data_IF_358974079114
#
_entry.id   IF_358974079114
#
_cell.length_a   1.000
_cell.length_b   1.000
_cell.length_c   1.000
_cell.angle_alpha   90.00
_cell.angle_beta   90.00
_cell.angle_gamma   90.00
#
_symmetry.space_group_name_H-M   'P 1'
#
loop_
_entity.id
_entity.type
_entity.pdbx_description
1 polymer ?
#
# COMPACT_ATOMS: atom_id res chain seq x y z
N UNK A 1 7.06 -7.79 -19.84
CA UNK A 1 5.60 -8.30 -20.63
C UNK A 1 5.12 -8.25 -18.59
N UNK A 2 3.98 -7.95 -18.63
CA UNK A 2 3.45 -8.19 -17.66
C UNK A 2 2.35 -9.19 -17.41
N UNK A 3 2.66 -10.51 -18.44
CA UNK A 3 1.75 -11.39 -18.51
C UNK A 3 1.81 -12.63 -17.10
N UNK A 4 1.52 -12.59 -16.40
CA UNK A 4 1.56 -13.79 -15.71
C UNK A 4 2.02 -14.03 -13.96
N UNK A 5 2.67 -12.66 -13.47
CA UNK A 5 2.89 -12.92 -11.96
C UNK A 5 2.29 -12.93 -10.52
N UNK A 6 0.50 -13.54 -11.23
CA UNK A 6 -0.07 -14.01 -9.78
C UNK A 6 1.07 -15.30 -9.10
N UNK A 7 1.71 -14.84 -8.61
CA UNK A 7 2.14 -15.80 -7.49
C UNK A 7 1.37 -17.08 -6.65
N UNK A 8 1.19 -17.89 -7.62
CA UNK A 8 0.64 -19.33 -6.80
C UNK A 8 1.48 -19.53 -5.94
N UNK A 9 1.07 -18.79 -4.31
CA UNK A 9 1.67 -19.03 -3.39
C UNK A 9 1.01 -20.55 -2.55
N UNK A 10 0.97 -21.42 -3.66
CA UNK A 10 -0.28 -22.80 -3.15
C UNK A 10 1.47 -23.29 -3.14
N UNK A 11 2.61 -23.20 -3.51
CA UNK A 11 3.68 -24.03 -3.21
C UNK A 11 4.84 -23.56 -2.03
N UNK A 12 4.63 -22.18 -1.33
CA UNK A 12 5.00 -21.91 -0.34
C UNK A 12 4.41 -21.88 1.27
N UNK A 13 5.46 -22.94 1.60
CA UNK A 13 5.60 -23.18 3.36
C UNK A 13 4.45 -22.51 4.07
N UNK A 14 3.27 -22.69 4.18
CA UNK A 14 2.63 -22.13 4.98
C UNK A 14 2.82 -21.42 6.79
N UNK A 15 2.83 -20.30 6.36
CA UNK A 15 3.21 -19.80 8.19
C UNK A 15 2.01 -19.33 8.64
N UNK A 16 2.08 -19.53 10.16
CA UNK A 16 0.77 -19.44 10.92
C UNK A 16 1.22 -18.60 12.04
N UNK A 17 0.62 -17.31 11.92
CA UNK A 17 0.66 -16.04 13.18
C UNK A 17 0.84 -16.89 14.35
N UNK A 18 1.41 -16.21 15.52
CA UNK A 18 1.98 -17.01 16.44
C UNK A 18 0.66 -16.98 17.49
N UNK A 19 0.25 -17.65 18.10
CA UNK A 19 -0.64 -17.86 18.62
C UNK A 19 -0.60 -17.09 20.07
N UNK A 20 0.37 -16.76 20.44
CA UNK A 20 0.42 -15.94 21.39
C UNK A 20 1.18 -14.51 21.31
N UNK A 21 0.47 -13.29 21.98
CA UNK A 21 1.14 -11.46 21.32
C UNK A 21 2.57 -11.68 21.92
N UNK A 22 3.16 -13.11 21.80
CA UNK A 22 4.92 -12.20 22.35
C UNK A 22 5.67 -11.30 21.10
N UNK A 23 4.88 -11.64 20.59
CA UNK A 23 5.74 -10.57 19.26
C UNK A 23 5.50 -9.62 19.15
N UNK A 24 6.31 -8.53 19.64
CA UNK A 24 5.82 -6.99 20.41
C UNK A 24 5.16 -6.50 19.07
N UNK A 25 5.69 -6.62 18.05
CA UNK A 25 4.92 -5.44 16.58
C UNK A 25 3.86 -6.68 15.74
N UNK A 26 3.53 -7.69 16.03
CA UNK A 26 2.59 -8.60 15.37
C UNK A 26 1.25 -7.77 15.86
N UNK A 27 0.38 -7.53 15.26
CA UNK A 27 -0.98 -7.60 15.39
C UNK A 27 -2.05 -8.23 15.00
N UNK A 28 -2.54 -9.18 15.61
CA UNK A 28 -3.61 -10.02 15.63
C UNK A 28 -4.68 -8.57 14.99
N UNK A 29 -5.36 -9.12 13.61
CA UNK A 29 -6.34 -8.39 13.66
C UNK A 29 -7.48 -9.46 13.89
N UNK A 30 -8.14 -8.77 15.05
CA UNK A 30 -9.58 -9.27 15.18
C UNK A 30 -10.18 -8.37 14.31
N UNK A 31 -11.24 -8.45 13.14
CA UNK A 31 -12.07 -8.33 12.16
C UNK A 31 -13.23 -8.60 13.15
N UNK A 32 -13.53 -7.49 14.19
CA UNK A 32 -15.46 -7.80 14.79
C UNK A 32 -16.27 -8.03 13.64
N UNK A 33 -16.74 -9.01 13.07
CA UNK A 33 -17.86 -8.98 12.47
C UNK A 33 -18.96 -7.87 12.73
N UNK A 34 -18.29 -7.11 13.28
CA UNK A 34 -19.78 -6.32 13.84
C UNK A 34 -18.99 -4.81 13.55
N UNK A 35 -19.18 -3.65 12.96
CA UNK A 35 -19.15 -2.17 12.74
C UNK A 35 -18.03 -1.60 13.04
N UNK A 36 -17.33 -0.71 11.80
CA UNK A 36 -16.14 0.04 12.31
C UNK A 36 -16.71 1.02 13.49
N UNK A 37 -16.37 1.10 14.55
CA UNK A 37 -17.29 1.93 15.64
C UNK A 37 -17.26 3.61 15.54
N UNK A 38 -18.27 4.31 15.42
CA UNK A 38 -18.34 5.48 15.69
C UNK A 38 -17.72 6.58 14.62
N UNK A 39 -18.21 6.51 13.69
CA UNK A 39 -18.08 7.33 12.12
C UNK A 39 -18.39 8.81 12.52
N UNK A 40 -17.49 9.38 13.25
CA UNK A 40 -17.76 10.95 12.95
C UNK A 40 -17.79 11.77 11.26
N UNK A 41 -18.44 11.66 11.02
CA UNK A 41 -18.42 12.56 9.38
C UNK A 41 -19.11 13.85 9.54
N UNK A 42 -18.08 14.63 9.45
CA UNK A 42 -18.05 16.13 8.98
C UNK A 42 -17.40 16.86 7.71
N UNK A 43 -17.71 17.69 7.19
CA UNK A 43 -17.26 18.39 6.06
C UNK A 43 -16.74 19.35 6.68
N UNK A 44 -15.23 19.23 5.82
CA UNK A 44 -13.95 19.90 6.32
C UNK A 44 -14.21 21.27 5.52
N UNK A 45 -13.42 22.74 6.34
CA UNK A 45 -13.09 23.47 5.44
C UNK A 45 -11.72 23.71 5.02
N UNK A 46 -11.60 24.80 3.90
CA UNK A 46 -10.07 24.98 3.26
C UNK A 46 -8.81 24.84 4.62
N UNK A 47 -9.24 25.77 5.78
CA UNK A 47 -8.64 25.60 6.93
C UNK A 47 -8.25 24.43 6.91
N UNK A 48 -9.09 23.42 7.68
CA UNK A 48 -9.34 22.25 8.33
C UNK A 48 -8.31 21.50 7.41
N UNK A 49 -8.28 21.56 5.97
CA UNK A 49 -7.56 20.54 4.69
C UNK A 49 -6.17 20.85 4.94
N UNK A 50 -5.74 22.51 5.16
CA UNK A 50 -4.75 22.87 5.28
C UNK A 50 -3.80 22.11 6.10
N UNK A 51 -4.51 23.09 7.34
CA UNK A 51 -3.74 22.71 8.62
C UNK A 51 -3.54 21.28 8.64
N UNK A 52 -4.23 20.55 8.88
CA UNK A 52 -4.12 18.86 8.30
C UNK A 52 -3.15 18.37 7.73
N UNK A 53 -2.82 18.58 6.70
CA UNK A 53 -1.93 18.21 5.47
C UNK A 53 -0.71 18.94 6.07
N UNK A 54 -0.41 20.42 6.50
CA UNK A 54 0.63 20.62 7.30
C UNK A 54 0.97 20.29 8.33
N UNK A 55 0.28 19.31 9.12
CA UNK A 55 0.57 18.62 10.28
C UNK A 55 1.33 16.88 9.91
N UNK A 56 0.95 16.54 8.96
CA UNK A 56 0.85 15.54 8.05
C UNK A 56 2.42 15.39 7.51
N UNK A 57 2.62 16.58 6.94
CA UNK A 57 4.39 17.00 6.22
C UNK A 57 5.12 16.84 7.85
N UNK A 58 4.60 18.09 9.13
CA UNK A 58 5.10 17.34 9.99
C UNK A 58 5.85 16.24 10.96
N UNK A 59 4.84 15.97 10.89
CA UNK A 59 4.95 14.17 11.85
C UNK A 59 5.39 13.02 10.60
N UNK A 60 5.27 13.12 9.41
CA UNK A 60 5.64 12.25 8.06
C UNK A 60 6.87 12.96 7.62
N UNK A 61 7.63 13.09 8.29
CA UNK A 61 8.77 13.82 7.87
C UNK A 61 9.58 13.02 6.21
N UNK A 62 9.62 11.42 6.41
CA UNK A 62 10.27 10.79 5.43
C UNK A 62 8.90 10.73 4.32
N UNK A 63 8.35 11.52 4.42
CA UNK A 63 6.84 11.54 3.10
C UNK A 63 7.76 11.68 1.50
N UNK A 64 7.09 11.24 0.31
CA UNK A 64 7.64 11.34 -0.96
C UNK A 64 7.11 12.84 -1.18
N UNK A 65 8.00 14.09 -0.91
CA UNK A 65 7.99 15.59 -1.39
C UNK A 65 7.13 15.95 -0.40
N UNK A 66 7.48 17.21 0.32
CA UNK A 66 5.73 17.48 0.99
C UNK A 66 4.61 18.70 0.28
N UNK A 67 5.04 18.51 -0.96
CA UNK A 67 4.39 19.48 -1.80
C UNK A 67 3.50 17.50 -2.67
N UNK A 68 3.57 16.86 -2.76
CA UNK A 68 3.04 15.62 -2.79
C UNK A 68 1.62 15.44 -1.87
N UNK A 69 1.79 15.75 -0.85
CA UNK A 69 0.93 15.53 0.33
C UNK A 69 0.13 16.92 0.59
N UNK A 70 1.16 18.53 0.32
CA UNK A 70 0.24 19.91 0.15
C UNK A 70 -0.63 19.96 -1.05
N UNK A 71 -0.58 19.58 -2.13
CA UNK A 71 -1.10 19.56 -3.44
C UNK A 71 -1.50 18.14 -4.01
N UNK A 72 -1.65 17.42 -3.32
CA UNK A 72 -2.58 15.96 -3.50
C UNK A 72 -3.55 16.61 -4.18
N UNK A 73 -4.04 15.77 -5.19
CA UNK A 73 -5.19 16.14 -6.07
C UNK A 73 -5.67 14.52 -6.30
N UNK A 74 -6.18 13.79 -5.62
CA UNK A 74 -6.70 12.96 -5.61
C UNK A 74 -8.14 12.85 -6.70
N UNK A 75 -7.54 11.32 -7.53
CA UNK A 75 -9.31 10.50 -7.99
C UNK A 75 -9.89 10.21 -6.95
N UNK A 76 -10.97 10.51 -7.25
CA UNK A 76 -11.88 10.17 -6.01
C UNK A 76 -12.88 9.39 -6.31
N UNK A 77 -12.64 8.27 -5.90
CA UNK A 77 -13.39 6.82 -6.21
C UNK A 77 -15.02 6.87 -6.01
N UNK A 78 -15.10 8.25 -4.89
CA UNK A 78 -16.33 7.40 -4.45
C UNK A 78 -17.26 6.26 -3.70
N UNK A 79 -18.20 6.08 -4.28
CA UNK A 79 -19.21 4.40 -4.00
C UNK A 79 -18.57 3.41 -5.32
N UNK A 80 -17.76 3.77 -5.85
CA UNK A 80 -17.84 3.12 -7.44
C UNK A 80 -16.99 2.03 -6.95
N UNK A 81 -16.58 1.16 -5.85
CA UNK A 81 -15.96 -0.24 -5.79
C UNK A 81 -14.53 0.12 -6.35
N UNK A 82 -14.16 1.42 -6.98
CA UNK A 82 -12.90 0.87 -7.78
C UNK A 82 -11.66 1.24 -7.07
N UNK A 83 -11.47 0.97 -5.82
CA UNK A 83 -10.32 1.45 -4.89
C UNK A 83 -8.62 1.32 -5.67
N UNK A 84 -8.84 -0.10 -6.02
CA UNK A 84 -7.60 -0.41 -6.93
C UNK A 84 -7.23 0.20 -7.83
N UNK A 85 -8.10 0.65 -8.83
CA UNK A 85 -7.88 1.33 -10.17
C UNK A 85 -7.54 2.74 -9.59
N UNK A 86 -8.16 3.22 -8.47
CA UNK A 86 -7.92 4.95 -8.75
C UNK A 86 -6.73 4.82 -7.30
N UNK A 87 -6.15 3.88 -7.25
CA UNK A 87 -4.97 3.89 -6.47
C UNK A 87 -3.77 3.81 -7.13
N UNK A 88 -4.13 2.97 -8.21
CA UNK A 88 -2.80 2.84 -9.29
C UNK A 88 -2.87 4.42 -9.91
N UNK A 89 -4.09 5.08 -10.49
CA UNK A 89 -4.01 6.28 -10.94
C UNK A 89 -3.00 6.84 -9.82
N UNK A 90 -3.34 7.48 -8.91
CA UNK A 90 -3.15 8.10 -8.10
C UNK A 90 -1.51 7.56 -7.19
N UNK A 91 -1.44 6.61 -7.52
CA UNK A 91 0.39 6.18 -7.80
C UNK A 91 0.80 7.11 -8.81
N UNK A 92 0.73 6.26 -10.44
CA UNK A 92 1.32 7.18 -11.12
C UNK A 92 1.53 8.37 -11.31
N UNK A 93 0.34 9.12 -10.70
CA UNK A 93 0.44 11.21 -10.76
C UNK A 93 1.13 11.25 -10.19
N UNK A 94 1.22 11.03 -8.46
CA UNK A 94 1.86 10.93 -7.44
C UNK A 94 3.34 10.47 -8.19
N UNK A 95 3.84 10.07 -9.00
CA UNK A 95 5.16 9.65 -9.03
C UNK A 95 5.73 10.35 -10.58
N UNK A 96 5.17 11.17 -10.88
CA UNK A 96 4.87 11.45 -12.21
C UNK A 96 4.87 10.81 -13.94
N UNK A 97 4.31 9.99 -13.50
CA UNK A 97 4.51 8.88 -14.64
C UNK A 97 3.34 8.52 -14.93
N UNK A 98 2.50 9.10 -15.44
CA UNK A 98 1.14 9.22 -16.04
C UNK A 98 1.23 8.30 -17.00
N UNK A 99 2.37 8.50 -17.72
CA UNK A 99 2.60 7.54 -19.07
C UNK A 99 2.72 6.05 -18.68
N UNK A 100 2.47 5.28 -17.78
CA UNK A 100 2.45 4.32 -17.47
C UNK A 100 1.18 3.40 -17.13
N UNK A 101 -0.22 4.55 -16.86
CA UNK A 101 -1.46 4.30 -17.24
C UNK A 101 -2.27 5.19 -17.53
N UNK A 102 -2.13 5.73 -19.31
CA UNK A 102 -2.19 6.83 -19.54
C UNK A 102 -3.88 7.42 -19.43
N UNK A 103 -4.61 6.91 -18.35
CA UNK A 103 -5.90 7.56 -17.92
C UNK A 103 -6.41 9.20 -17.56
N UNK A 104 -6.79 9.53 -18.58
CA UNK A 104 -7.31 11.46 -17.66
C UNK A 104 -7.70 11.32 -16.16
N UNK A 105 -7.46 11.71 -15.50
CA UNK A 105 -7.72 12.01 -14.12
C UNK A 105 -9.35 12.30 -13.92
N UNK A 106 -10.05 13.02 -15.23
CA UNK A 106 -11.31 13.87 -15.24
C UNK A 106 -12.16 12.76 -15.86
N UNK A 107 -11.61 11.94 -16.51
CA UNK A 107 -12.68 10.35 -17.43
C UNK A 107 -11.98 9.19 -16.93
N UNK A 108 -11.70 9.00 -15.82
CA UNK A 108 -11.23 8.03 -14.73
C UNK A 108 -12.27 6.45 -15.16
N UNK A 109 -13.82 7.26 -14.51
CA UNK A 109 -14.83 6.70 -14.78
C UNK A 109 -15.46 5.98 -15.95
N UNK A 110 -15.34 6.65 -17.00
CA UNK A 110 -15.17 6.12 -18.87
C UNK A 110 -14.09 4.63 -18.80
N UNK A 111 -13.08 4.59 -18.09
CA UNK A 111 -11.93 3.96 -17.78
C UNK A 111 -12.36 2.85 -17.16
N UNK A 112 -12.80 3.23 -16.11
CA UNK A 112 -13.27 1.80 -15.29
C UNK A 112 -14.49 1.54 -15.48
N UNK A 113 -15.32 1.77 -16.07
CA UNK A 113 -16.29 0.96 -16.92
C UNK A 113 -16.25 0.04 -17.82
N UNK A 114 -15.16 0.20 -18.76
CA UNK A 114 -14.43 -0.61 -19.82
C UNK A 114 -13.54 -1.64 -19.08
N UNK A 115 -13.27 -1.85 -17.47
CA UNK A 115 -12.97 -3.51 -17.04
C UNK A 115 -14.23 -4.18 -17.04
N UNK A 116 -15.07 -3.59 -16.85
CA UNK A 116 -16.20 -4.33 -16.84
C UNK A 116 -16.75 -5.39 -15.77
N UNK A 117 -16.17 -4.50 -14.09
CA UNK A 117 -16.28 -5.05 -13.22
C UNK A 117 -17.06 -3.98 -12.17
N UNK A 118 -17.63 -4.39 -10.96
CA UNK A 118 -17.89 -3.23 -9.87
C UNK A 118 -16.90 -2.95 -9.13
N UNK A 119 -15.78 -4.23 -8.40
CA UNK A 119 -14.52 -3.82 -8.18
C UNK A 119 -13.53 -4.67 -8.86
N UNK A 120 -12.29 -4.03 -8.57
CA UNK A 120 -11.35 -5.36 -8.41
C UNK A 120 -11.19 -5.49 -6.75
N UNK A 121 -10.89 -7.07 -6.28
CA UNK A 121 -10.56 -7.41 -4.92
C UNK A 121 -8.59 -7.09 -4.56
N UNK A 122 -8.15 -7.19 -5.79
CA UNK A 122 -6.67 -7.10 -5.57
C UNK A 122 -5.70 -6.07 -6.31
N UNK A 123 -4.76 -5.96 -5.96
CA UNK A 123 -4.13 -5.11 -7.01
C UNK A 123 -3.98 -5.86 -8.52
N UNK A 124 -3.37 -7.08 -8.08
CA UNK A 124 -2.47 -8.10 -9.36
C UNK A 124 -4.38 -8.41 -10.74
N UNK A 125 -5.45 -8.50 -9.71
CA UNK A 125 -6.37 -8.98 -10.55
C UNK A 125 -6.57 -6.87 -11.23
N UNK A 126 -6.64 -5.95 -11.09
CA UNK A 126 -6.51 -5.09 -11.76
C UNK A 126 -5.48 -4.45 -12.90
N UNK A 127 -4.19 -5.19 -12.64
CA UNK A 127 -3.52 -5.29 -13.34
C UNK A 127 -3.49 -5.98 -14.72
N UNK A 128 -4.06 -7.37 -14.20
CA UNK A 128 -4.60 -8.07 -15.39
C UNK A 128 -5.40 -7.78 -16.51
N UNK A 129 -6.80 -7.03 -15.61
CA UNK A 129 -7.58 -5.98 -16.46
C UNK A 129 -7.18 -4.95 -17.10
N UNK A 130 -6.57 -3.97 -16.50
CA UNK A 130 -5.83 -2.99 -17.07
C UNK A 130 -4.62 -3.52 -18.11
N UNK A 131 -4.06 -4.43 -18.24
CA UNK A 131 -3.36 -5.04 -19.55
C UNK A 131 -4.50 -5.69 -20.80
N UNK A 132 -5.34 -6.39 -20.32
CA UNK A 132 -6.51 -7.42 -21.05
C UNK A 132 -6.71 -6.19 -21.80
N UNK A 133 -7.40 -4.81 -21.59
CA UNK A 133 -8.10 -3.67 -21.90
C UNK A 133 -7.22 -2.76 -23.01
N UNK A 134 -6.07 -3.53 -22.68
CA UNK A 134 -4.74 -2.09 -22.98
C UNK A 134 -4.69 -0.96 -23.11
N UNK A 135 -4.99 -1.02 -21.42
CA UNK A 135 -5.12 0.66 -20.84
C UNK A 135 -3.69 0.70 -20.40
N UNK A 136 -2.98 -0.31 -20.05
CA UNK A 136 -1.30 -0.20 -19.70
C UNK A 136 -0.96 0.68 -20.96
N UNK A 137 0.10 1.71 -20.23
CA UNK A 137 1.01 2.56 -21.35
C UNK A 137 2.39 1.31 -21.43
N UNK A 138 2.76 1.86 -23.15
CA UNK A 138 3.96 1.37 -23.59
C UNK A 138 5.16 0.70 -22.57
N UNK A 139 5.20 1.99 -21.38
CA UNK A 139 6.52 1.44 -20.46
C UNK A 139 6.12 0.50 -19.66
N UNK A 140 4.64 0.62 -19.19
CA UNK A 140 4.31 -0.58 -17.67
C UNK A 140 4.88 -0.81 -17.39
N UNK A 141 5.54 -2.12 -18.29
CA UNK A 141 6.12 -3.79 -18.10
C UNK A 141 7.68 -3.27 -17.18
N UNK A 142 7.81 -1.83 -17.71
CA UNK A 142 9.40 -1.60 -17.35
C UNK A 142 9.17 -0.60 -15.83
N UNK A 143 7.98 -0.03 -15.66
CA UNK A 143 7.84 1.10 -14.69
C UNK A 143 7.27 0.86 -13.97
N UNK A 144 6.42 -0.17 -13.89
CA UNK A 144 5.35 -0.90 -12.80
C UNK A 144 6.00 -1.96 -12.21
N UNK A 145 6.27 -2.50 -10.95
CA UNK A 145 6.42 -3.22 -10.08
C UNK A 145 5.71 -3.85 -8.91
N UNK A 146 5.12 -4.96 -9.62
CA UNK A 146 4.20 -5.75 -8.29
C UNK A 146 4.65 -6.56 -7.70
N UNK A 147 4.60 -6.49 -6.57
CA UNK A 147 4.95 -7.76 -5.32
C UNK A 147 4.02 -8.53 -4.49
N UNK A 148 3.58 -9.37 -4.63
CA UNK A 148 2.57 -10.28 -3.95
C UNK A 148 3.33 -10.84 -2.81
N UNK A 149 2.88 -10.46 -1.67
CA UNK A 149 3.00 -10.37 -0.46
C UNK A 149 2.55 -11.63 0.07
N UNK A 150 1.03 -11.52 0.02
CA UNK A 150 0.89 -12.93 0.53
C UNK A 150 -0.19 -13.97 0.18
N UNK A 151 -0.54 -15.29 0.43
CA UNK A 151 -1.96 -16.12 -0.21
C UNK A 151 -2.73 -15.29 -0.49
N UNK A 152 -3.83 -15.66 -1.02
CA UNK A 152 -4.93 -14.98 -1.50
C UNK A 152 -6.02 -16.50 -0.78
N UNK A 153 -6.92 -16.52 0.06
CA UNK A 153 -7.94 -17.61 -0.09
C UNK A 153 -7.76 -19.03 0.59
N UNK A 154 -6.59 -18.70 1.52
CA UNK A 154 -5.91 -19.70 1.96
C UNK A 154 -6.29 -19.20 3.22
N UNK A 155 -6.85 -20.43 4.76
CA UNK A 155 -7.10 -20.42 5.81
C UNK A 155 -5.65 -20.18 6.44
N UNK A 156 -4.42 -20.60 6.03
CA UNK A 156 -3.54 -20.42 6.46
C UNK A 156 -2.56 -19.56 5.61
N UNK A 157 -1.61 -18.32 5.92
CA UNK A 157 -1.15 -17.44 5.56
C UNK A 157 0.19 -18.09 4.98
N UNK A 158 0.62 -17.90 3.46
CA UNK A 158 1.96 -18.17 3.23
C UNK A 158 2.40 -17.20 2.39
N UNK A 159 3.36 -16.49 2.73
CA UNK A 159 4.23 -15.26 2.15
C UNK A 159 5.62 -15.55 1.40
N UNK A 160 5.68 -14.08 0.53
CA UNK A 160 6.75 -14.86 -0.52
C UNK A 160 8.12 -14.05 -0.61
N UNK A 161 8.88 -15.12 0.19
CA UNK A 161 9.90 -14.50 0.67
C UNK A 161 11.29 -14.32 -0.17
N UNK A 162 10.61 -13.94 -1.31
CA UNK A 162 11.82 -13.58 -2.71
C UNK A 162 12.53 -11.97 -2.53
N UNK A 163 11.38 -11.15 -1.62
CA UNK A 163 12.25 -10.03 -1.26
C UNK A 163 11.94 -9.88 0.13
N UNK A 164 13.08 -10.60 0.80
CA UNK A 164 13.20 -10.98 2.37
C UNK A 164 14.80 -10.79 2.47
N UNK A 165 14.85 -9.49 3.12
CA UNK A 165 16.25 -9.47 3.62
C UNK A 165 17.19 -10.56 4.52
N UNK A 166 18.05 -10.77 4.22
CA UNK A 166 19.22 -12.13 4.61
C UNK A 166 19.46 -12.30 5.76
N UNK A 167 19.23 -10.40 6.64
CA UNK A 167 19.82 -9.93 8.04
C UNK A 167 18.75 -9.48 8.72
N UNK A 168 18.65 -11.15 9.63
CA UNK A 168 17.77 -10.62 10.86
C UNK A 168 18.18 -10.00 11.92
N UNK A 169 19.56 -9.11 12.40
CA UNK A 169 19.90 -8.58 13.01
C UNK A 169 19.77 -7.24 12.51
N UNK A 170 19.86 -7.17 11.37
CA UNK A 170 19.94 -5.37 10.56
C UNK A 170 18.33 -5.37 10.71
N UNK A 171 17.46 -6.12 10.70
CA UNK A 171 16.05 -5.73 11.07
C UNK A 171 15.49 -5.58 12.74
N UNK A 172 16.31 -6.29 13.61
CA UNK A 172 16.29 -6.16 14.87
C UNK A 172 16.44 -4.57 14.95
N UNK A 173 17.50 -4.21 14.42
CA UNK A 173 18.60 -2.85 14.74
C UNK A 173 17.48 -1.80 13.81
N UNK A 174 16.89 -2.02 12.66
CA UNK A 174 16.53 -0.81 11.72
C UNK A 174 14.94 -0.33 12.70
N UNK A 175 14.14 -1.62 13.89
CA UNK A 175 13.17 -1.74 14.15
C UNK A 175 12.79 -2.11 15.77
N UNK A 176 13.92 -1.67 16.44
CA UNK A 176 14.23 -1.30 18.08
C UNK A 176 13.78 -3.13 18.70
N UNK A 177 13.97 -4.25 17.98
CA UNK A 177 13.06 -5.43 17.98
C UNK A 177 14.34 -6.64 18.16
N UNK A 178 13.67 -7.33 19.19
CA UNK A 178 14.66 -8.70 19.30
C UNK A 178 14.94 -9.33 18.11
N UNK A 179 15.98 -10.02 17.88
CA UNK A 179 16.12 -11.38 16.89
C UNK A 179 14.50 -12.39 16.83
N UNK A 180 14.86 -12.87 18.19
CA UNK A 180 13.72 -13.75 18.69
C UNK A 180 12.07 -13.22 18.13
N UNK A 181 11.98 -11.60 17.89
CA UNK A 181 10.73 -11.23 17.36
C UNK A 181 10.40 -11.28 16.30
N UNK A 182 11.72 -11.12 15.57
CA UNK A 182 12.13 -11.20 14.22
C UNK A 182 12.04 -12.36 13.61
N UNK A 183 12.57 -13.63 13.95
CA UNK A 183 12.68 -14.64 13.79
C UNK A 183 10.66 -15.36 14.06
N UNK A 184 10.07 -15.23 15.05
CA UNK A 184 8.74 -15.12 15.48
C UNK A 184 7.90 -14.53 14.19
N UNK A 185 7.75 -13.63 13.68
CA UNK A 185 7.11 -12.93 12.94
C UNK A 185 7.79 -12.33 11.49
N UNK A 186 8.62 -12.91 10.85
CA UNK A 186 9.16 -12.53 10.05
C UNK A 186 8.70 -11.54 8.65
N UNK A 187 7.41 -11.96 8.35
CA UNK A 187 6.71 -11.37 7.52
C UNK A 187 6.66 -9.65 7.95
N UNK A 188 6.50 -9.35 9.12
CA UNK A 188 5.75 -7.89 9.69
C UNK A 188 7.34 -6.92 9.00
N UNK A 189 8.13 -7.78 9.67
CA UNK A 189 9.55 -6.44 9.60
C UNK A 189 9.75 -6.91 7.89
N UNK A 190 9.91 -7.61 7.42
CA UNK A 190 10.15 -7.84 5.85
C UNK A 190 9.17 -7.07 5.20
N UNK A 191 7.96 -7.23 5.96
CA UNK A 191 7.18 -5.96 4.93
C UNK A 191 7.34 -4.64 4.97
N UNK A 192 7.50 -4.44 6.31
CA UNK A 192 8.05 -2.97 7.09
C UNK A 192 9.16 -2.42 6.50
N UNK A 193 10.06 -3.40 6.24
CA UNK A 193 11.78 -2.91 5.62
C UNK A 193 11.19 -2.69 4.16
N UNK A 194 10.23 -3.47 3.40
CA UNK A 194 10.48 -3.36 1.76
C UNK A 194 9.56 -1.74 1.57
N UNK A 195 8.35 -1.70 2.41
CA UNK A 195 7.40 -0.29 2.43
C UNK A 195 8.23 1.15 2.41
N UNK A 196 9.19 0.73 3.86
CA UNK A 196 9.89 2.08 4.49
C UNK A 196 10.86 2.22 3.30
N UNK A 197 11.77 1.35 3.12
CA UNK A 197 12.74 1.54 1.92
C UNK A 197 12.26 2.24 0.85
N UNK A 198 11.62 1.51 0.43
CA UNK A 198 10.42 2.27 -1.27
C UNK A 198 10.72 3.55 -1.24
N UNK A 199 9.89 4.19 0.65
CA UNK A 199 9.51 5.46 0.82
C UNK A 199 10.81 6.13 0.88
N UNK A 200 11.83 5.73 2.18
CA UNK A 200 13.35 6.13 2.07
C UNK A 200 13.44 7.11 0.74
N UNK A 201 13.63 5.83 -0.55
CA UNK A 201 13.74 5.83 -2.14
C UNK A 201 13.20 7.49 -3.00
N UNK A 202 12.49 7.85 -1.71
CA UNK A 202 11.59 8.89 -2.94
C UNK A 202 10.35 7.92 -3.96
N UNK A 203 10.07 6.66 -3.72
CA UNK A 203 8.99 5.57 -4.39
C UNK A 203 7.56 5.70 -3.26
N UNK A 204 6.72 6.21 -3.61
CA UNK A 204 5.17 5.76 -3.17
C UNK A 204 4.83 4.53 -3.67
N UNK A 205 4.19 3.62 -2.62
CA UNK A 205 4.15 2.50 -2.38
C UNK A 205 2.37 2.40 -2.47
N UNK A 206 1.97 1.99 -3.78
CA UNK A 206 0.10 0.96 -3.24
C UNK A 206 0.20 -0.52 -2.64
N UNK A 207 -0.23 0.12 -1.70
CA UNK A 207 -1.03 -1.51 -0.76
C UNK A 207 -1.94 -1.54 -0.88
N UNK A 208 -2.03 -2.69 -1.02
CA UNK A 208 -3.43 -3.39 -0.96
C UNK A 208 -3.70 -4.04 0.62
N UNK A 209 -4.47 -3.37 1.73
CA UNK A 209 -4.57 -4.17 2.68
C UNK A 209 -5.96 -3.89 3.51
N UNK A 210 -6.46 -4.58 4.31
CA UNK A 210 -8.09 -4.56 4.30
C UNK A 210 -8.85 -3.97 3.64
N UNK A 211 -8.93 -5.11 2.59
CA UNK A 211 -9.67 -5.05 1.29
C UNK A 211 -9.67 -3.38 0.54
N UNK A 212 -8.69 -2.27 1.56
CA UNK A 212 -8.76 -0.95 0.65
C UNK A 212 -7.41 -0.94 0.07
N UNK A 213 -7.52 -0.13 -1.22
CA UNK A 213 -5.78 -0.03 -1.87
C UNK A 213 -5.78 1.46 -1.52
N UNK A 214 -4.83 2.08 -1.13
CA UNK A 214 -4.34 3.10 -0.43
C UNK A 214 -2.83 3.39 -1.42
N UNK A 215 -2.33 4.23 -1.67
CA UNK A 215 -0.97 4.88 -1.71
C UNK A 215 -0.07 5.67 -0.43
N UNK A 216 0.50 4.38 -0.10
CA UNK A 216 1.74 4.99 0.88
C UNK A 216 2.84 5.84 0.28
N UNK A 217 2.87 7.36 0.87
CA UNK A 217 4.24 8.36 0.73
C UNK A 217 4.40 8.37 1.91
N UNK A 218 4.18 7.92 3.39
CA UNK A 218 5.38 8.20 4.26
C UNK A 218 5.17 7.47 5.17
N UNK A 219 6.27 7.38 5.88
CA UNK A 219 5.57 6.46 7.78
C UNK A 219 6.50 7.60 9.01
N UNK A 220 6.12 7.14 10.15
CA UNK A 220 6.78 7.89 11.09
C UNK A 220 7.02 6.15 12.36
N UNK A 221 7.46 6.66 13.41
CA UNK A 221 7.58 5.61 14.60
C UNK A 221 6.32 4.67 14.60
N UNK A 222 4.94 4.68 14.45
CA UNK A 222 4.14 4.99 14.46
C UNK A 222 3.01 4.52 13.73
N UNK A 223 2.90 4.91 12.60
CA UNK A 223 1.97 5.07 11.66
C UNK A 223 2.12 4.73 10.41
N UNK A 224 1.64 4.77 9.38
CA UNK A 224 2.26 5.19 7.82
C UNK A 224 0.93 6.10 7.51
N UNK A 225 1.26 6.98 6.64
CA UNK A 225 0.54 8.08 5.51
C UNK A 225 0.35 7.56 4.02
N UNK A 226 -0.81 7.87 4.14
CA UNK A 226 -1.29 7.18 2.55
C UNK A 226 -2.16 8.69 1.84
N UNK A 227 -2.23 8.68 0.74
CA UNK A 227 -2.96 9.24 -0.21
C UNK A 227 -3.98 8.27 -0.64
N UNK A 228 -4.96 8.97 -0.05
CA UNK A 228 -6.23 7.93 0.13
C UNK A 228 -7.09 8.13 -1.39
N UNK A 229 -7.93 7.28 -1.73
CA UNK A 229 -8.50 7.16 -2.71
C UNK A 229 -10.34 7.92 -2.83
N UNK A 230 -10.24 8.65 -1.30
CA UNK A 230 -11.48 9.28 -1.11
C UNK A 230 -11.44 10.83 -0.94
N UNK A 231 -12.80 11.29 -1.06
CA UNK A 231 -13.15 12.88 -1.14
C UNK A 231 -12.30 13.94 -0.12
N UNK A 232 -11.69 14.53 -0.23
CA UNK A 232 -10.82 15.70 0.56
C UNK A 232 -11.43 16.54 1.32
N UNK A 233 -12.70 16.67 1.42
CA UNK A 233 -13.15 17.13 2.03
C UNK A 233 -14.55 16.92 3.16
N UNK A 234 -13.79 15.46 3.70
CA UNK A 234 -14.28 15.05 4.84
C UNK A 234 -13.43 14.03 5.48
N UNK A 235 -13.63 13.48 6.85
CA UNK A 235 -13.12 13.05 7.81
C UNK A 235 -13.87 11.45 8.55
N UNK A 236 -13.15 10.61 8.47
CA UNK A 236 -13.92 9.31 9.65
C UNK A 236 -12.40 8.93 10.36
N UNK A 237 -12.71 8.93 11.32
CA UNK A 237 -11.77 7.96 12.47
C UNK A 237 -12.77 6.61 12.36
N UNK A 238 -11.70 5.78 12.49
CA UNK A 238 -12.17 4.02 12.73
C UNK A 238 -11.29 3.76 13.90
N UNK A 239 -12.21 3.58 15.00
CA UNK A 239 -10.86 2.58 15.83
C UNK A 239 -11.80 1.45 16.42
N UNK A 240 -11.03 0.45 16.20
CA UNK A 240 -11.62 -0.97 16.72
C UNK A 240 -11.12 -1.21 18.07
N UNK A 241 -11.39 -0.69 19.08
CA UNK A 241 -11.12 -0.76 20.39
C UNK A 241 -9.72 -1.23 20.69
N UNK A 242 -8.57 0.29 20.19
CA UNK A 242 -7.42 0.06 20.11
C UNK A 242 -6.15 -0.73 19.89
N UNK A 243 -6.82 -1.47 18.95
CA UNK A 243 -6.00 -2.39 18.11
C UNK A 243 -5.83 -1.95 16.86
N UNK A 244 -6.77 -1.24 16.27
CA UNK A 244 -6.49 -0.60 14.80
C UNK A 244 -7.02 0.70 15.27
N UNK A 245 -6.33 1.80 15.01
CA UNK A 245 -6.75 3.13 14.17
C UNK A 245 -6.76 3.76 12.85
N UNK A 246 -7.23 3.80 11.96
CA UNK A 246 -7.30 4.37 10.51
C UNK A 246 -8.04 5.52 10.90
N UNK A 247 -7.22 7.06 10.56
CA UNK A 247 -8.06 8.05 10.63
C UNK A 247 -8.15 8.51 9.21
N UNK A 248 -8.95 9.16 8.53
CA UNK A 248 -9.05 9.27 7.34
C UNK A 248 -9.56 10.89 7.38
N UNK A 249 -8.71 11.55 6.34
CA UNK A 249 -9.27 13.03 7.04
C UNK A 249 -8.47 13.92 5.87
N UNK A 250 -8.90 15.03 5.07
CA UNK A 250 -8.59 15.68 3.62
C UNK A 250 -7.77 15.02 2.74
N UNK A 251 -8.12 13.87 2.21
CA UNK A 251 -7.71 12.77 0.96
C UNK A 251 -6.55 12.18 1.52
N UNK A 252 -6.24 12.04 2.50
CA UNK A 252 -4.95 11.61 3.12
C UNK A 252 -5.96 10.38 4.38
N UNK A 253 -4.91 9.68 4.64
CA UNK A 253 -5.20 8.69 5.99
C UNK A 253 -4.01 8.06 6.40
N UNK A 254 -4.69 8.10 7.64
CA UNK A 254 -2.99 7.68 8.89
C UNK A 254 -3.34 6.64 9.03
N UNK A 255 -2.92 5.73 9.39
CA UNK A 255 -3.02 3.50 9.89
C UNK A 255 -1.58 3.60 10.89
N UNK A 256 -2.13 2.83 11.81
CA UNK A 256 -0.79 1.77 12.16
C UNK A 256 -0.14 0.82 11.61
N UNK A 257 1.01 1.17 11.36
CA UNK A 257 1.89 0.79 10.69
C UNK A 257 2.37 -0.81 10.94
N UNK A 258 2.26 -1.24 11.98
CA UNK A 258 2.52 -2.86 12.14
C UNK A 258 1.33 -3.38 11.86
N UNK A 259 -0.20 -2.85 11.88
CA UNK A 259 -1.10 -3.44 11.80
C UNK A 259 -1.71 -3.66 9.61
N UNK A 260 -0.63 -2.96 9.15
CA UNK A 260 -0.65 -3.07 7.65
C UNK A 260 0.26 -3.88 7.31
N UNK A 261 1.57 -4.01 7.82
CA UNK A 261 2.91 -4.90 7.93
C UNK A 261 2.25 -6.42 8.00
N UNK A 262 1.68 -6.47 9.54
CA UNK A 262 0.82 -8.07 9.60
C UNK A 262 -0.05 -8.72 8.52
N UNK A 263 -0.41 -7.73 7.76
CA UNK A 263 -1.66 -7.91 6.79
C UNK A 263 -1.82 -7.47 5.41
N UNK A 264 -0.76 -7.23 4.76
CA UNK A 264 -0.87 -6.41 3.33
C UNK A 264 -0.72 -7.08 2.66
N UNK A 265 -1.48 -7.50 1.74
CA UNK A 265 -2.00 -8.94 0.69
C UNK A 265 -0.47 -8.85 -0.49
N UNK A 266 -0.50 -7.68 -1.17
CA UNK A 266 0.43 -6.86 -2.30
C UNK A 266 0.60 -5.35 -2.12
N UNK A 267 1.48 -5.00 -2.89
CA UNK A 267 2.34 -3.45 -3.07
C UNK A 267 2.57 -3.50 -4.81
N UNK A 268 2.19 -2.20 -5.03
CA UNK A 268 3.23 -2.32 -6.40
C UNK A 268 3.36 -0.85 -6.31
N UNK A 269 4.71 -0.44 -7.01
CA UNK A 269 5.18 0.58 -7.22
C UNK A 269 5.86 1.40 -8.61
N UNK A 270 6.08 2.30 -8.79
CA UNK A 270 6.69 2.92 -9.95
C UNK A 270 8.48 2.46 -9.72
N UNK A 271 8.95 2.02 -10.03
CA UNK A 271 10.54 2.09 -10.77
C UNK A 271 11.09 2.99 -11.19
N UNK A 272 12.20 3.11 -10.59
CA UNK A 272 12.58 5.16 -11.53
C UNK A 272 13.04 4.55 -12.94
N UNK A 273 13.52 3.45 -13.03
CA UNK A 273 14.03 2.93 -14.56
C UNK A 273 15.55 3.16 -14.32
N UNK A 274 16.26 2.67 -15.07
CA UNK A 274 18.24 3.06 -14.94
C UNK A 274 18.31 4.32 -15.08
N UNK A 275 18.33 5.20 -14.22
CA UNK A 275 19.35 6.09 -14.54
C UNK A 275 20.54 5.23 -13.69
N UNK A 276 21.57 5.92 -14.50
CA UNK A 276 23.17 4.85 -14.96
C UNK A 276 23.71 5.09 -13.02
N UNK A 277 24.02 3.64 -12.88
CA UNK A 277 25.00 3.27 -12.03
C UNK A 277 24.74 2.83 -10.48
N UNK A 278 24.79 1.79 -9.91
CA UNK A 278 25.38 1.46 -8.86
C UNK A 278 24.14 1.21 -7.68
N UNK A 279 24.14 0.33 -7.26
CA UNK A 279 23.81 -0.73 -5.96
C UNK A 279 22.63 -1.00 -5.77
N UNK A 280 22.55 -2.32 -6.04
CA UNK A 280 22.05 -3.72 -5.32
C UNK A 280 20.55 -3.19 -4.03
N UNK A 281 19.13 -3.62 -4.98
CA UNK A 281 18.54 -4.59 -4.88
C UNK A 281 17.63 -5.19 -6.08
N UNK A 282 18.11 -5.04 -7.43
CA UNK A 282 17.37 -5.69 -8.30
C UNK A 282 17.41 -7.40 -8.78
N UNK A 283 16.77 -8.11 -8.26
CA UNK A 283 17.00 -9.06 -8.97
C UNK A 283 15.37 -9.32 -9.26
N UNK A 284 14.73 -8.76 -10.37
CA UNK A 284 13.58 -9.24 -10.75
C UNK A 284 13.93 -10.75 -10.97
N UNK A 285 13.38 -11.78 -10.43
CA UNK A 285 13.40 -13.18 -10.99
C UNK A 285 12.47 -13.38 -11.64
N UNK A 286 13.20 -13.04 -13.08
CA UNK A 286 12.57 -14.04 -14.29
C UNK A 286 12.39 -15.80 -14.05
N UNK A 287 11.29 -16.23 -13.71
CA UNK A 287 11.31 -17.65 -13.80
C UNK A 287 10.49 -17.58 -15.62
N UNK A 288 11.03 -18.44 -15.88
CA UNK A 288 10.91 -19.36 -16.63
C UNK A 288 9.56 -20.15 -17.21
#
# INVERSE_FOLDING_TARGET
MYIGLRLALEDAKPMRAPRKTDASHFVSMIFPFGGFGRTCRHDLTSKEITEFRAECVRSFCLAVSPSAVMDYKNVDQGQDGACTFVGLLNLVALMGRRDLIPVNPKRWRASWLRLDRDQCEDLAECLDLLASKSILGTCASTGLRYIPIRSRGKREMCFNPSYWVSDPLSLADRYGASIADVEATPWVYHNANLVESLIDDGRAVAINFAEHTRTCVGYNEDELLFCDNWCKSYEEDADTNGTYRSLFKAGLSVCGKWACYSWMREVVYVDKGREGGGGSLDNPIVLD
#
